data_IF_727935583538
#
_entry.id   IF_727935583538
#
_cell.length_a   1.000
_cell.length_b   1.000
_cell.length_c   1.000
_cell.angle_alpha   90.00
_cell.angle_beta   90.00
_cell.angle_gamma   90.00
#
_symmetry.space_group_name_H-M   'P 1'
#
loop_
_entity.id
_entity.type
_entity.pdbx_description
1 polymer ?
#
# COMPACT_ATOMS: atom_id res chain seq x y z
N UNK A 1 -1.30 -19.52 7.78
CA UNK A 1 -1.23 -20.60 7.27
C UNK A 1 -2.51 -21.25 6.97
N UNK A 2 -3.07 -21.43 5.61
CA UNK A 2 -3.88 -22.56 5.43
C UNK A 2 -3.70 -23.89 5.11
N UNK A 3 -3.21 -24.38 5.88
CA UNK A 3 -1.92 -26.00 6.25
C UNK A 3 -1.74 -26.15 7.24
N UNK A 4 -2.25 -27.15 8.02
CA UNK A 4 -2.44 -27.58 9.46
C UNK A 4 -0.81 -28.40 9.62
N UNK A 5 -0.11 -28.72 8.66
CA UNK A 5 1.12 -29.06 8.07
C UNK A 5 1.99 -27.91 8.01
N UNK A 6 2.11 -26.94 7.41
CA UNK A 6 2.63 -25.67 7.75
C UNK A 6 2.71 -25.02 8.49
N UNK A 7 1.74 -24.79 9.52
CA UNK A 7 1.60 -24.26 10.85
C UNK A 7 2.22 -24.79 11.95
N UNK A 8 2.05 -26.24 11.61
CA UNK A 8 3.18 -27.07 12.86
C UNK A 8 4.19 -27.16 12.16
N UNK A 9 4.85 -27.28 10.88
CA UNK A 9 6.84 -26.88 11.18
C UNK A 9 6.62 -25.52 12.08
N UNK A 10 6.31 -24.09 11.18
CA UNK A 10 6.35 -22.89 11.96
C UNK A 10 6.41 -23.08 13.30
N UNK A 11 5.82 -23.61 13.45
CA UNK A 11 5.20 -23.63 15.43
C UNK A 11 5.87 -24.61 16.26
N UNK A 12 6.85 -25.61 15.17
CA UNK A 12 7.15 -26.56 15.95
C UNK A 12 6.90 -27.53 16.78
N UNK A 13 5.05 -28.01 16.14
CA UNK A 13 4.77 -28.32 16.68
C UNK A 13 4.24 -29.63 15.82
N UNK A 14 3.58 -30.86 16.07
CA UNK A 14 2.92 -31.92 15.06
C UNK A 14 1.99 -31.59 14.67
N UNK A 15 1.14 -31.63 13.43
CA UNK A 15 0.30 -31.54 12.65
C UNK A 15 -1.02 -31.59 13.65
N UNK A 16 -1.05 -33.41 14.69
CA UNK A 16 -1.94 -33.81 15.03
C UNK A 16 -2.56 -32.41 16.59
N UNK A 17 -1.17 -32.34 16.69
CA UNK A 17 -1.49 -31.48 18.01
C UNK A 17 -1.93 -29.68 17.53
N UNK A 18 -1.59 -29.08 16.47
CA UNK A 18 -2.50 -28.16 15.87
C UNK A 18 -3.52 -28.58 15.27
N UNK A 19 -4.07 -29.76 14.93
CA UNK A 19 -5.44 -29.75 15.08
C UNK A 19 -6.13 -30.22 15.99
N UNK A 20 -5.78 -30.70 16.95
CA UNK A 20 -6.56 -30.27 18.46
C UNK A 20 -6.23 -29.43 18.82
N UNK A 21 -5.46 -28.39 18.69
CA UNK A 21 -5.91 -26.96 19.07
C UNK A 21 -6.56 -25.97 18.16
N UNK A 22 -6.89 -26.26 17.14
CA UNK A 22 -8.02 -25.62 16.24
C UNK A 22 -9.64 -26.39 16.90
N UNK A 23 -9.29 -27.58 17.05
CA UNK A 23 -10.50 -27.90 17.72
C UNK A 23 -11.08 -27.85 18.91
N UNK A 24 -10.19 -27.54 19.92
CA UNK A 24 -10.48 -26.51 21.22
C UNK A 24 -11.22 -25.23 21.01
N UNK A 25 -10.52 -24.53 20.09
CA UNK A 25 -10.69 -23.46 20.02
C UNK A 25 -12.36 -23.46 19.20
N UNK A 26 -12.22 -23.97 18.12
CA UNK A 26 -13.84 -24.57 18.11
C UNK A 26 -15.42 -24.95 18.66
N UNK A 27 -14.27 -25.74 19.67
CA UNK A 27 -15.28 -26.43 20.86
C UNK A 27 -15.92 -25.22 21.55
N UNK A 28 -14.64 -24.12 22.30
CA UNK A 28 -15.12 -23.21 23.25
C UNK A 28 -15.59 -21.80 22.39
N UNK A 29 -15.26 -21.96 21.05
CA UNK A 29 -15.87 -20.68 20.03
C UNK A 29 -18.06 -21.30 19.73
N UNK A 30 -17.79 -22.50 20.28
CA UNK A 30 -19.35 -23.10 20.02
C UNK A 30 -19.79 -23.11 18.26
N UNK A 31 -18.69 -23.24 17.40
CA UNK A 31 -18.85 -22.76 16.27
C UNK A 31 -17.45 -23.35 15.20
N UNK A 32 -17.79 -23.97 13.99
CA UNK A 32 -16.44 -24.22 13.30
C UNK A 32 -15.66 -22.19 12.73
N UNK A 33 -14.56 -22.58 13.11
CA UNK A 33 -13.39 -21.53 12.67
C UNK A 33 -13.15 -22.21 11.28
N UNK A 34 -13.00 -22.96 11.10
CA UNK A 34 -11.57 -23.68 9.62
C UNK A 34 -13.29 -24.83 9.13
N UNK A 35 -13.10 -24.64 7.54
CA UNK A 35 -13.94 -25.61 6.62
C UNK A 35 -12.93 -25.90 5.63
N UNK A 36 -13.02 -27.50 5.32
CA UNK A 36 -12.25 -28.31 4.56
C UNK A 36 -13.64 -28.41 2.86
N UNK A 37 -12.40 -27.52 1.59
CA UNK A 37 -13.13 -27.50 0.43
C UNK A 37 -11.94 -28.36 0.07
N UNK A 38 -12.29 -29.82 -0.55
CA UNK A 38 -11.13 -30.84 -0.62
C UNK A 38 -10.31 -31.23 -0.22
N UNK A 39 -9.02 -31.18 -0.29
CA UNK A 39 -7.54 -30.88 0.02
C UNK A 39 -7.07 -29.86 0.64
N UNK A 40 -7.81 -28.18 0.36
CA UNK A 40 -7.49 -27.48 1.35
C UNK A 40 -8.64 -26.70 1.91
N UNK A 41 -7.68 -26.41 3.57
CA UNK A 41 -8.18 -25.87 4.98
C UNK A 41 -8.54 -24.06 4.36
N UNK A 42 -10.08 -23.55 4.52
CA UNK A 42 -10.63 -22.22 4.57
C UNK A 42 -11.10 -21.40 5.92
N UNK A 43 -11.08 -20.67 6.02
CA UNK A 43 -11.51 -20.01 7.31
C UNK A 43 -13.05 -20.14 7.37
N UNK A 44 -14.05 -20.11 8.02
CA UNK A 44 -15.29 -19.78 7.97
C UNK A 44 -15.13 -18.14 7.97
N UNK A 45 -16.46 -17.62 8.10
CA UNK A 45 -16.83 -16.40 8.81
C UNK A 45 -16.32 -16.04 9.80
N UNK A 46 -16.76 -16.76 11.21
CA UNK A 46 -16.24 -16.74 12.21
C UNK A 46 -15.13 -17.06 12.27
N UNK A 47 -14.32 -18.07 11.77
CA UNK A 47 -12.79 -18.19 11.38
C UNK A 47 -12.27 -16.38 10.68
N UNK A 48 -12.82 -16.35 9.95
CA UNK A 48 -11.90 -14.75 9.50
C UNK A 48 -12.18 -13.57 10.89
N UNK A 49 -12.94 -14.12 11.91
CA UNK A 49 -13.31 -12.62 12.65
C UNK A 49 -11.96 -13.35 13.72
N UNK A 50 -12.42 -14.81 13.91
CA UNK A 50 -11.37 -15.10 15.15
C UNK A 50 -9.56 -14.63 14.74
N UNK A 51 -9.37 -15.10 13.63
CA UNK A 51 -8.48 -14.85 12.56
C UNK A 51 -8.05 -13.16 13.03
N UNK A 52 -8.67 -12.44 12.89
CA UNK A 52 -8.39 -10.75 12.82
C UNK A 52 -8.41 -10.84 14.46
N UNK A 53 -9.14 -10.68 15.41
CA UNK A 53 -8.73 -11.04 16.75
C UNK A 53 -7.96 -11.39 17.10
N UNK A 54 -7.19 -12.55 16.77
CA UNK A 54 -6.20 -13.26 17.01
C UNK A 54 -4.78 -12.54 17.08
N UNK A 55 -4.48 -11.98 15.62
CA UNK A 55 -4.03 -11.30 14.86
C UNK A 55 -3.95 -9.65 15.90
N UNK A 56 -4.94 -9.00 16.07
CA UNK A 56 -5.08 -7.85 16.82
C UNK A 56 -4.08 -8.04 18.57
N UNK A 57 -4.85 -9.17 18.60
CA UNK A 57 -3.94 -9.32 20.39
C UNK A 57 -2.53 -9.81 20.47
N UNK A 58 -2.42 -10.41 19.26
CA UNK A 58 -0.97 -10.90 19.32
C UNK A 58 -0.24 -9.81 18.80
N UNK A 59 -0.69 -8.46 17.98
CA UNK A 59 -0.04 -7.21 17.93
C UNK A 59 0.45 -6.61 19.63
N UNK A 60 -0.96 -6.59 20.18
CA UNK A 60 -0.84 -5.87 21.47
C UNK A 60 0.58 -6.62 22.70
N UNK A 61 0.57 -7.58 22.51
CA UNK A 61 1.51 -8.34 22.97
C UNK A 61 3.13 -7.78 22.66
N UNK A 62 3.45 -7.78 21.53
CA UNK A 62 4.34 -6.98 21.00
C UNK A 62 4.65 -5.61 20.92
N UNK A 63 3.91 -4.68 21.18
CA UNK A 63 3.84 -3.79 21.13
C UNK A 63 4.06 -3.50 23.00
N UNK A 64 3.01 -4.47 24.03
CA UNK A 64 3.73 -4.33 25.26
C UNK A 64 5.20 -4.73 25.23
N UNK A 65 5.94 -6.22 24.67
CA UNK A 65 7.23 -6.18 24.64
C UNK A 65 7.98 -4.80 24.55
N UNK A 66 7.84 -4.21 23.01
CA UNK A 66 8.62 -3.40 23.32
C UNK A 66 8.48 -2.43 23.97
N UNK A 67 7.44 -1.91 24.62
CA UNK A 67 7.71 -0.84 25.42
C UNK A 67 8.35 -1.16 27.10
N UNK A 68 7.97 -2.68 27.45
CA UNK A 68 9.25 -3.05 28.23
C UNK A 68 10.46 -3.18 27.92
N UNK A 69 10.99 -3.10 26.83
CA UNK A 69 12.56 -3.16 26.33
C UNK A 69 12.48 -1.84 26.59
N UNK A 70 11.99 -0.86 26.33
CA UNK A 70 12.25 0.60 25.85
C UNK A 70 12.44 1.14 27.62
N UNK A 71 12.10 0.43 28.29
CA UNK A 71 12.17 0.88 30.04
C UNK A 71 13.01 0.27 30.62
N UNK A 72 13.29 -0.76 29.50
CA UNK A 72 14.84 -1.73 30.48
C UNK A 72 16.56 -0.96 29.61
N UNK A 73 15.68 0.22 28.71
CA UNK A 73 17.04 0.76 27.97
C UNK A 73 17.53 0.27 26.84
N UNK A 74 16.63 -0.79 26.56
CA UNK A 74 17.44 -1.53 25.30
C UNK A 74 16.59 -0.62 24.24
N UNK A 75 17.89 -0.49 23.12
CA UNK A 75 17.15 0.22 21.86
C UNK A 75 17.32 -0.99 21.17
N UNK A 76 15.45 -1.42 20.38
CA UNK A 76 15.36 -2.11 19.19
C UNK A 76 13.71 -1.94 18.90
N UNK A 77 13.29 -2.68 18.89
CA UNK A 77 12.05 -2.57 18.16
C UNK A 77 11.49 -3.27 17.13
N UNK A 78 10.47 -3.57 16.74
CA UNK A 78 9.88 -3.79 15.40
C UNK A 78 8.70 -2.64 14.77
N UNK A 79 9.07 -2.45 13.52
CA UNK A 79 8.45 -1.52 12.84
C UNK A 79 7.46 -2.21 12.05
N UNK A 80 6.41 -2.12 11.49
CA UNK A 80 5.51 -2.85 10.78
C UNK A 80 4.63 -1.69 10.10
N UNK A 81 5.07 -1.72 8.75
CA UNK A 81 4.54 -0.64 7.55
C UNK A 81 3.65 -1.61 6.62
N UNK A 82 2.19 -1.02 6.01
CA UNK A 82 1.49 -1.29 4.85
C UNK A 82 1.98 -0.36 4.16
N UNK A 83 2.03 -0.71 2.30
CA UNK A 83 1.74 0.32 2.09
C UNK A 83 1.49 -0.13 0.60
N UNK A 84 0.96 1.09 0.13
CA UNK A 84 0.73 1.11 -1.80
C UNK A 84 1.80 0.30 -2.63
N UNK A 85 1.01 -0.07 -3.74
CA UNK A 85 2.27 -0.58 -4.76
C UNK A 85 3.16 0.62 -5.26
N UNK A 86 2.62 1.90 -5.08
CA UNK A 86 3.51 3.40 -5.73
C UNK A 86 4.01 3.62 -5.19
N UNK A 87 4.42 3.52 -3.70
CA UNK A 87 5.20 3.87 -2.23
C UNK A 87 6.49 3.43 -3.11
N UNK A 88 6.71 2.31 -3.56
CA UNK A 88 7.95 1.35 -3.43
C UNK A 88 9.08 2.35 -4.10
N UNK A 89 8.52 3.02 -5.19
CA UNK A 89 9.65 4.09 -5.42
C UNK A 89 10.44 5.46 -4.61
N UNK A 90 9.95 5.01 -3.63
CA UNK A 90 10.54 6.11 -2.93
C UNK A 90 10.70 5.79 -1.67
N UNK A 91 9.78 5.10 -0.93
CA UNK A 91 9.79 3.97 0.76
C UNK A 91 10.99 3.54 1.10
N UNK A 92 11.68 2.61 0.26
CA UNK A 92 13.15 1.35 0.74
C UNK A 92 13.87 2.64 0.79
N UNK A 93 14.18 4.10 0.08
CA UNK A 93 15.18 5.04 0.37
C UNK A 93 14.88 5.65 1.78
N UNK A 94 13.85 5.93 2.32
CA UNK A 94 13.40 6.36 3.33
C UNK A 94 13.53 5.42 4.53
N UNK A 95 13.23 4.57 4.54
CA UNK A 95 13.75 2.89 4.90
C UNK A 95 14.92 2.62 5.69
N UNK A 96 15.83 3.20 4.47
CA UNK A 96 17.30 2.65 4.40
C UNK A 96 17.90 3.66 5.02
N UNK A 97 17.36 5.04 5.31
CA UNK A 97 17.82 6.38 6.28
C UNK A 97 17.43 6.21 7.67
N UNK A 98 16.13 5.87 7.42
CA UNK A 98 15.87 5.32 9.08
C UNK A 98 16.65 4.16 9.83
N UNK A 99 16.76 2.76 8.76
CA UNK A 99 17.48 1.73 9.82
C UNK A 99 19.19 2.18 9.48
N UNK A 100 19.47 3.12 9.08
CA UNK A 100 21.30 3.94 9.52
C UNK A 100 21.39 4.34 10.78
N UNK A 101 20.10 5.03 11.31
CA UNK A 101 20.06 5.74 12.36
C UNK A 101 19.21 5.16 13.76
N UNK A 102 18.75 3.61 13.53
CA UNK A 102 18.26 2.74 14.23
C UNK A 102 18.31 1.06 13.55
N UNK A 103 19.76 1.32 13.80
CA UNK A 103 20.67 -0.23 13.11
C UNK A 103 19.72 -1.65 13.82
N UNK A 104 18.92 -1.44 15.48
CA UNK A 104 18.32 -2.39 16.31
C UNK A 104 17.10 -3.04 15.75
N UNK A 105 16.45 -2.02 15.43
CA UNK A 105 14.85 -1.44 14.90
C UNK A 105 14.35 -2.77 13.77
N UNK A 106 13.69 -4.02 13.77
CA UNK A 106 13.43 -4.71 12.70
C UNK A 106 12.44 -4.15 12.14
N UNK A 107 12.55 -4.32 10.58
CA UNK A 107 11.73 -2.99 9.99
C UNK A 107 11.03 -4.54 8.87
N UNK A 108 9.68 -4.76 8.69
CA UNK A 108 8.62 -5.13 7.58
C UNK A 108 7.96 -3.92 6.49
N UNK A 109 8.05 -4.28 5.48
CA UNK A 109 7.34 -3.37 4.84
C UNK A 109 6.43 -4.62 3.75
N UNK A 110 4.76 -5.02 4.12
CA UNK A 110 3.79 -5.03 3.01
C UNK A 110 3.24 -4.43 1.98
N UNK A 111 3.65 -4.33 0.66
CA UNK A 111 2.97 -4.09 -0.15
C UNK A 111 2.15 -4.47 -0.91
N UNK A 112 0.61 -4.22 -0.95
CA UNK A 112 -0.51 -4.48 -1.44
C UNK A 112 -1.14 -3.34 -2.28
N UNK A 113 -2.79 -3.54 -2.38
CA UNK A 113 -3.09 -2.80 -2.83
C UNK A 113 -3.92 -1.50 -1.70
N UNK A 114 -4.59 -0.76 -1.88
CA UNK A 114 -5.39 0.69 -0.95
C UNK A 114 -6.24 -0.32 -0.54
N UNK A 115 -7.25 -1.34 -0.88
CA UNK A 115 -8.23 -1.68 0.00
C UNK A 115 -7.84 -2.65 1.30
N UNK A 116 -6.61 -3.58 0.78
CA UNK A 116 -5.96 -4.39 1.68
C UNK A 116 -5.38 -3.60 2.81
N UNK A 117 -4.57 -2.85 2.24
CA UNK A 117 -3.67 -1.59 3.03
C UNK A 117 -4.80 -0.90 4.27
N UNK A 118 -5.59 -0.54 3.49
CA UNK A 118 -6.63 0.36 4.89
C UNK A 118 -7.30 -0.83 5.82
N UNK A 119 -7.65 -2.25 5.19
CA UNK A 119 -7.62 -3.28 6.44
C UNK A 119 -6.65 -3.65 7.25
N UNK A 120 -5.74 -3.74 6.76
CA UNK A 120 -4.50 -4.15 7.81
C UNK A 120 -4.61 -2.72 8.64
N UNK A 121 -4.84 -1.61 8.48
CA UNK A 121 -5.05 -0.52 9.77
C UNK A 121 -5.79 -0.72 10.47
N UNK A 122 -7.34 -0.93 10.29
CA UNK A 122 -8.48 -1.19 10.71
C UNK A 122 -7.99 -2.27 11.26
N UNK A 123 -7.60 -3.20 11.17
CA UNK A 123 -7.65 -4.58 12.16
C UNK A 123 -6.19 -4.45 13.15
N UNK A 124 -5.36 -3.41 12.83
CA UNK A 124 -4.24 -3.46 13.50
C UNK A 124 -2.71 -4.05 13.26
N UNK A 125 -3.36 -5.07 12.12
CA UNK A 125 -1.68 -5.89 12.29
C UNK A 125 -0.42 -4.95 11.75
N UNK A 126 -0.66 -3.56 11.52
CA UNK A 126 0.51 -3.08 10.92
C UNK A 126 0.88 -1.61 11.68
N UNK A 127 1.91 -0.99 12.13
CA UNK A 127 1.83 0.29 13.05
C UNK A 127 1.36 1.36 12.35
N UNK A 128 1.72 1.32 10.69
CA UNK A 128 1.27 2.35 9.86
C UNK A 128 1.45 2.09 8.38
N UNK A 129 0.57 2.59 7.55
CA UNK A 129 0.75 2.74 6.33
C UNK A 129 0.67 4.14 5.52
N UNK A 130 1.60 3.75 4.17
CA UNK A 130 2.17 4.43 3.21
C UNK A 130 0.66 4.73 1.94
N UNK A 131 0.24 5.74 1.44
CA UNK A 131 -1.20 5.22 1.13
C UNK A 131 -0.89 6.98 0.43
N UNK A 132 -1.59 7.10 -0.94
CA UNK A 132 -2.15 8.49 -1.74
C UNK A 132 -3.40 8.50 -0.67
N UNK A 133 -4.42 9.45 -1.62
CA UNK A 133 -5.30 9.36 -0.63
C UNK A 133 -5.86 8.52 0.27
N UNK A 134 -6.52 8.84 1.37
CA UNK A 134 -6.90 7.38 1.87
C UNK A 134 -8.12 7.56 2.02
N UNK A 135 -9.33 6.69 2.19
CA UNK A 135 -11.06 7.18 2.74
C UNK A 135 -10.89 7.76 3.45
N UNK A 136 -12.10 8.27 3.39
CA UNK A 136 -12.80 8.78 4.76
C UNK A 136 -13.57 7.91 5.91
N UNK A 137 -12.91 7.65 6.78
CA UNK A 137 -12.64 6.12 7.86
C UNK A 137 -12.43 6.52 9.19
N UNK A 138 -14.30 6.32 10.43
CA UNK A 138 -13.79 6.69 11.13
C UNK A 138 -12.77 6.15 12.15
N UNK A 139 -12.05 5.14 11.88
CA UNK A 139 -11.12 4.43 12.48
C UNK A 139 -9.56 4.97 12.32
N UNK A 140 -9.60 5.53 11.28
CA UNK A 140 -8.16 5.95 10.29
C UNK A 140 -7.93 7.32 11.24
N UNK A 141 -6.43 7.96 11.10
CA UNK A 141 -6.01 9.15 11.18
C UNK A 141 -4.87 9.09 10.22
N UNK A 142 -4.79 10.28 9.07
CA UNK A 142 -4.23 10.57 8.07
C UNK A 142 -3.24 11.76 8.06
N UNK A 143 -2.21 11.74 7.82
CA UNK A 143 -1.21 13.13 8.27
C UNK A 143 -0.92 13.27 6.50
N UNK A 144 -0.72 14.40 5.66
CA UNK A 144 -0.39 14.00 4.37
C UNK A 144 1.32 14.90 5.17
N UNK A 145 2.59 14.10 4.30
CA UNK A 145 3.47 14.67 4.42
C UNK A 145 4.18 14.67 2.93
N UNK A 146 4.22 14.64 1.93
CA UNK A 146 4.43 14.12 0.63
C UNK A 146 3.73 14.78 -0.54
N UNK A 147 4.01 15.77 -1.58
CA UNK A 147 3.02 16.00 -2.72
C UNK A 147 3.04 14.37 -3.78
N UNK A 148 1.96 14.24 -4.45
CA UNK A 148 2.05 13.06 -5.10
C UNK A 148 1.15 13.54 -6.54
N UNK A 149 1.18 14.08 -7.01
CA UNK A 149 1.12 14.24 -8.62
C UNK A 149 0.84 13.72 -8.66
N UNK A 150 -0.56 13.25 -9.92
CA UNK A 150 -0.67 12.33 -11.11
C UNK A 150 -0.86 13.03 -12.05
N UNK A 151 0.28 12.66 -13.40
CA UNK A 151 0.79 13.40 -14.71
C UNK A 151 0.27 11.99 -16.00
N UNK A 152 -0.20 12.74 -16.83
CA UNK A 152 -0.77 11.92 -17.83
C UNK A 152 0.75 11.92 -19.18
N UNK A 153 0.96 10.24 -19.11
CA UNK A 153 2.20 10.01 -19.93
C UNK A 153 1.88 9.15 -20.80
N UNK A 154 2.89 8.95 -22.26
CA UNK A 154 2.80 8.67 -23.05
C UNK A 154 4.34 8.81 -24.54
N UNK A 155 4.71 7.83 -25.11
CA UNK A 155 5.76 7.31 -25.48
C UNK A 155 6.13 8.61 -26.21
N UNK A 156 7.23 9.00 -26.69
CA UNK A 156 7.77 10.38 -27.20
C UNK A 156 7.20 10.28 -28.45
N UNK A 157 7.01 9.69 -29.40
CA UNK A 157 6.40 9.39 -30.45
C UNK A 157 4.76 9.79 -30.88
N UNK A 158 4.59 10.07 -29.79
CA UNK A 158 3.21 10.16 -29.41
C UNK A 158 2.54 11.63 -30.19
N UNK A 159 1.70 11.84 -30.96
CA UNK A 159 1.10 12.83 -31.34
C UNK A 159 0.87 14.15 -30.90
N UNK A 160 0.52 13.75 -29.27
CA UNK A 160 0.58 15.36 -28.74
C UNK A 160 1.77 15.31 -28.03
N UNK A 161 2.93 14.72 -28.40
CA UNK A 161 4.28 14.84 -27.03
C UNK A 161 4.74 16.23 -27.28
N UNK A 162 4.72 17.04 -28.38
CA UNK A 162 4.95 17.63 -28.98
C UNK A 162 4.29 19.31 -28.39
N UNK A 163 2.97 19.34 -28.14
CA UNK A 163 2.28 20.26 -28.29
C UNK A 163 2.47 20.71 -26.72
N UNK A 164 2.27 21.74 -26.55
CA UNK A 164 2.99 22.89 -24.97
C UNK A 164 1.49 23.07 -24.41
N UNK A 165 0.48 23.06 -25.12
CA UNK A 165 -1.39 23.13 -24.18
C UNK A 165 -1.90 22.07 -25.18
N UNK A 166 -2.71 21.37 -24.26
CA UNK A 166 -3.38 20.30 -24.64
C UNK A 166 -4.64 20.49 -24.20
N UNK A 167 -5.85 20.82 -25.02
CA UNK A 167 -6.93 20.83 -24.68
C UNK A 167 -7.70 19.60 -24.36
N UNK A 168 -8.48 19.58 -22.84
CA UNK A 168 -8.82 18.34 -22.03
C UNK A 168 -9.67 17.79 -22.81
N UNK A 169 -10.48 18.08 -23.79
CA UNK A 169 -11.76 17.14 -24.57
C UNK A 169 -10.98 15.72 -25.52
N UNK A 170 -9.31 16.43 -25.39
CA UNK A 170 -8.25 15.71 -26.31
C UNK A 170 -8.27 13.96 -25.64
N UNK A 171 -8.47 14.49 -24.20
CA UNK A 171 -8.51 13.06 -23.72
C UNK A 171 -9.34 11.92 -23.87
N UNK A 172 -10.75 12.56 -24.44
CA UNK A 172 -11.81 11.29 -25.04
C UNK A 172 -11.64 10.87 -25.98
N UNK A 173 -10.58 11.26 -26.79
CA UNK A 173 -9.93 10.67 -28.30
C UNK A 173 -9.11 9.17 -28.06
N UNK A 174 -8.25 9.69 -26.92
CA UNK A 174 -7.26 8.56 -26.20
C UNK A 174 -7.32 7.19 -25.81
N UNK A 175 -6.92 6.04 -25.66
CA UNK A 175 -7.02 5.17 -25.25
C UNK A 175 -6.10 5.04 -23.52
N UNK A 176 -6.62 4.50 -22.18
CA UNK A 176 -6.00 4.83 -21.29
C UNK A 176 -5.84 3.56 -20.89
N UNK A 177 -4.46 2.77 -20.09
CA UNK A 177 -4.33 1.53 -19.62
C UNK A 177 -4.38 2.30 -18.39
N UNK A 178 -5.34 1.22 -17.72
CA UNK A 178 -5.94 1.07 -16.47
C UNK A 178 -5.04 0.35 -15.45
N UNK A 179 -5.31 0.75 -13.96
CA UNK A 179 -4.59 -0.32 -13.31
C UNK A 179 -5.89 -1.16 -12.61
N UNK A 180 -5.89 -2.16 -11.86
CA UNK A 180 -6.68 -3.22 -10.87
C UNK A 180 -7.61 -2.36 -10.06
N UNK A 181 -8.76 -2.77 -10.09
CA UNK A 181 -9.96 -2.44 -9.22
C UNK A 181 -9.24 -2.44 -7.52
N UNK A 182 -9.69 -1.55 -7.24
CA UNK A 182 -9.18 -1.23 -5.45
C UNK A 182 -7.85 -0.65 -6.22
N UNK A 183 -6.98 0.20 -6.84
CA UNK A 183 -6.17 0.91 -6.63
C UNK A 183 -6.76 1.89 -6.71
N UNK A 184 -6.04 2.96 -5.99
CA UNK A 184 -6.16 4.47 -5.75
C UNK A 184 -5.90 5.49 -7.45
N UNK A 185 -5.14 4.86 -7.72
CA UNK A 185 -4.95 5.86 -9.07
C UNK A 185 -5.67 5.20 -9.93
N UNK A 186 -6.26 4.33 -10.48
CA UNK A 186 -7.74 4.30 -10.97
C UNK A 186 -8.89 4.99 -10.28
N UNK A 187 -9.06 4.99 -9.39
CA UNK A 187 -10.06 5.70 -8.40
C UNK A 187 -9.83 7.19 -8.72
N UNK A 188 -8.82 7.58 -8.69
CA UNK A 188 -8.38 9.35 -9.57
C UNK A 188 -8.63 9.48 -10.94
N UNK A 189 -8.51 8.24 -11.61
CA UNK A 189 -8.62 8.65 -13.60
C UNK A 189 -9.89 8.76 -12.98
N UNK A 190 -11.06 7.71 -12.38
CA UNK A 190 -12.34 7.47 -13.02
C UNK A 190 -13.13 8.79 -12.35
N UNK A 191 -12.60 9.80 -11.11
CA UNK A 191 -12.66 10.80 -10.75
C UNK A 191 -12.91 11.96 -11.72
N UNK A 192 -11.37 12.01 -12.17
CA UNK A 192 -11.37 13.23 -12.73
C UNK A 192 -11.78 13.15 -14.41
N UNK A 193 -12.32 12.15 -15.11
CA UNK A 193 -13.08 12.35 -15.87
C UNK A 193 -14.12 12.34 -15.80
N UNK A 194 -15.02 12.29 -14.63
CA UNK A 194 -16.38 12.21 -14.39
C UNK A 194 -16.81 13.64 -13.79
N UNK A 195 -15.18 14.09 -13.07
CA UNK A 195 -15.54 15.25 -12.80
C UNK A 195 -15.69 16.97 -13.68
N UNK A 196 -14.81 16.65 -14.98
CA UNK A 196 -14.94 17.10 -16.76
C UNK A 196 -15.60 16.70 -17.42
N UNK A 197 -16.81 15.47 -16.79
CA UNK A 197 -17.89 15.21 -17.90
C UNK A 197 -17.43 14.62 -19.00
N UNK A 198 -15.83 13.97 -19.02
CA UNK A 198 -15.24 13.59 -19.97
C UNK A 198 -15.72 11.84 -20.03
N UNK A 199 -15.74 11.41 -21.55
CA UNK A 199 -15.43 9.87 -21.78
C UNK A 199 -14.25 9.48 -21.89
N UNK A 200 -14.06 8.59 -20.53
CA UNK A 200 -12.67 7.65 -20.60
C UNK A 200 -12.50 6.56 -21.42
N UNK A 201 -12.65 6.14 -22.36
CA UNK A 201 -11.80 5.05 -22.71
C UNK A 201 -10.54 4.66 -22.39
N UNK A 202 -10.69 3.01 -21.64
CA UNK A 202 -9.89 2.33 -21.32
C UNK A 202 -9.74 0.71 -22.82
N UNK A 203 -8.41 0.58 -22.35
CA UNK A 203 -7.63 -0.48 -23.03
C UNK A 203 -7.32 -1.68 -22.32
N UNK A 204 -6.41 -1.96 -22.19
CA UNK A 204 -5.54 -2.93 -21.41
C UNK A 204 -5.66 -2.88 -19.49
N UNK A 205 -5.97 -3.70 -18.86
CA UNK A 205 -6.34 -3.24 -17.29
C UNK A 205 -4.92 -4.47 -16.46
N UNK A 206 -4.11 -3.17 -15.91
CA UNK A 206 -2.67 -4.12 -15.47
C UNK A 206 -2.18 -4.18 -13.98
N UNK A 207 -2.08 -4.55 -13.60
CA UNK A 207 -2.05 -5.37 -11.93
C UNK A 207 -0.89 -4.30 -11.18
N UNK A 208 0.05 -3.50 -12.15
CA UNK A 208 0.87 -3.06 -11.63
C UNK A 208 1.22 -1.22 -12.23
N UNK A 209 2.35 -0.73 -11.35
CA UNK A 209 2.38 0.64 -12.24
C UNK A 209 3.52 0.29 -13.45
N UNK A 210 4.19 -0.59 -13.40
CA UNK A 210 5.55 -1.22 -13.69
C UNK A 210 5.31 -1.49 -14.99
N UNK A 211 3.96 -2.11 -14.54
CA UNK A 211 2.79 -2.78 -16.21
C UNK A 211 2.44 -1.62 -16.93
N UNK A 212 2.21 -0.78 -16.54
CA UNK A 212 1.41 0.52 -17.02
C UNK A 212 2.77 1.34 -17.78
N UNK A 213 3.89 1.07 -16.87
CA UNK A 213 4.89 1.82 -18.00
C UNK A 213 5.44 1.70 -19.42
N UNK A 214 5.32 -0.02 -19.12
CA UNK A 214 5.95 -0.98 -20.06
C UNK A 214 5.15 -0.99 -21.23
N UNK A 215 3.44 -0.66 -20.93
CA UNK A 215 2.22 -0.63 -21.58
C UNK A 215 2.07 0.27 -22.89
N UNK A 216 2.52 1.82 -22.04
CA UNK A 216 2.94 2.93 -22.54
C UNK A 216 3.93 3.23 -23.24
N UNK A 217 5.13 2.75 -23.32
CA UNK A 217 6.17 2.91 -24.16
C UNK A 217 6.11 1.76 -25.49
N UNK A 218 5.35 0.67 -25.44
CA UNK A 218 4.99 -0.17 -26.44
C UNK A 218 3.69 0.33 -26.67
N UNK A 219 3.16 1.83 -26.93
CA UNK A 219 2.41 2.57 -27.37
C UNK A 219 1.10 1.87 -27.30
N UNK A 220 0.64 0.73 -26.45
CA UNK A 220 -0.48 0.30 -25.94
C UNK A 220 -1.85 1.55 -25.41
N UNK A 221 -1.10 2.61 -25.39
CA UNK A 221 -2.32 3.32 -24.85
C UNK A 221 -1.60 4.46 -23.87
N UNK A 222 -2.58 5.00 -23.09
CA UNK A 222 -1.69 6.46 -22.14
C UNK A 222 -2.03 5.87 -20.89
N UNK A 223 -0.81 6.45 -19.96
CA UNK A 223 -0.65 6.20 -18.48
C UNK A 223 -1.17 7.58 -17.56
N UNK A 224 -2.06 7.54 -16.63
CA UNK A 224 -2.03 8.19 -15.59
C UNK A 224 -1.46 7.59 -14.46
N UNK A 225 -0.50 8.54 -13.71
CA UNK A 225 0.79 7.72 -13.32
C UNK A 225 1.14 8.94 -12.12
N UNK A 226 1.78 8.75 -11.03
CA UNK A 226 2.47 9.12 -10.02
C UNK A 226 3.70 9.84 -10.89
N UNK A 227 3.66 10.87 -11.24
CA UNK A 227 4.75 11.64 -11.45
C UNK A 227 6.11 10.97 -10.76
N UNK A 228 6.63 10.71 -9.51
CA UNK A 228 7.48 10.15 -8.95
C UNK A 228 7.85 8.56 -9.02
N UNK A 229 7.06 8.02 -9.73
CA UNK A 229 6.92 6.65 -10.18
C UNK A 229 7.39 6.63 -11.77
N UNK A 230 7.28 7.57 -12.52
CA UNK A 230 7.47 7.56 -13.73
C UNK A 230 9.01 8.72 -14.09
N UNK A 231 10.22 9.05 -12.79
CA UNK A 231 10.81 10.27 -13.38
C UNK A 231 12.06 9.79 -14.05
N UNK A 232 12.18 8.07 -13.59
CA UNK A 232 13.35 7.85 -14.25
C UNK A 232 13.10 7.70 -15.90
N UNK A 233 12.06 7.09 -16.56
CA UNK A 233 11.58 6.88 -17.62
C UNK A 233 11.44 8.42 -18.33
N UNK A 234 10.85 9.51 -17.43
CA UNK A 234 10.70 10.95 -18.30
C UNK A 234 12.57 11.51 -18.13
N UNK A 235 13.18 11.48 -17.26
CA UNK A 235 14.34 11.78 -17.62
C UNK A 235 15.15 11.19 -18.46
N UNK A 236 15.29 9.98 -18.63
CA UNK A 236 15.68 9.19 -20.18
C UNK A 236 14.94 9.27 -21.33
N UNK A 237 13.96 10.24 -21.69
CA UNK A 237 13.25 9.89 -22.56
C UNK A 237 12.00 9.34 -22.87
N UNK A 238 11.95 8.11 -22.17
CA UNK A 238 11.22 6.84 -22.66
C UNK A 238 9.38 7.24 -22.43
N UNK A 239 9.36 8.12 -21.69
CA UNK A 239 8.44 8.58 -21.86
C UNK A 239 8.09 9.89 -21.79
N UNK A 240 7.05 10.89 -22.27
CA UNK A 240 7.19 12.35 -22.05
C UNK A 240 5.84 12.54 -21.42
N UNK A 241 5.66 13.21 -20.24
CA UNK A 241 4.59 13.98 -19.89
C UNK A 241 3.52 14.96 -20.95
N UNK A 242 2.57 14.45 -21.03
CA UNK A 242 1.40 15.23 -21.84
C UNK A 242 0.69 16.88 -20.51
N UNK A 243 0.78 17.83 -21.27
CA UNK A 243 0.46 19.02 -20.67
C UNK A 243 -1.13 19.48 -20.89
N UNK A 244 -1.96 18.98 -19.91
CA UNK A 244 -3.36 19.91 -20.27
C UNK A 244 -3.14 20.88 -19.01
N UNK A 245 -4.24 21.39 -19.19
CA UNK A 245 -4.65 22.22 -18.61
C UNK A 245 -5.15 22.04 -17.25
N UNK A 246 -5.58 21.18 -16.43
CA UNK A 246 -6.10 20.81 -15.34
C UNK A 246 -5.37 19.64 -15.02
N UNK A 247 -4.33 19.09 -15.30
CA UNK A 247 -3.28 18.74 -15.65
C UNK A 247 -1.74 19.03 -14.28
N UNK A 248 -0.96 18.54 -13.35
CA UNK A 248 -1.28 17.78 -12.74
C UNK A 248 -2.45 17.39 -11.95
N UNK A 249 -3.15 16.20 -11.38
CA UNK A 249 -4.36 15.98 -10.39
C UNK A 249 -2.90 16.34 -8.96
N UNK A 250 -3.55 17.17 -8.42
CA UNK A 250 -2.79 17.74 -7.15
C UNK A 250 -3.10 16.35 -6.01
N UNK A 251 -2.57 15.63 -5.70
CA UNK A 251 -2.61 14.70 -4.19
C UNK A 251 -1.23 14.63 -3.80
N UNK A 252 -1.44 14.32 -2.33
CA UNK A 252 -0.87 14.02 -1.22
C UNK A 252 -0.46 12.60 -0.62
N UNK A 253 1.24 12.02 -0.44
CA UNK A 253 1.15 10.96 -0.19
C UNK A 253 0.83 10.96 1.86
N UNK A 254 0.41 9.80 2.22
CA UNK A 254 -0.49 10.02 3.47
C UNK A 254 0.30 8.89 4.13
N UNK A 255 0.74 9.61 5.75
CA UNK A 255 0.74 7.95 6.74
C UNK A 255 -0.49 7.97 7.31
N UNK A 256 -0.68 6.79 7.57
CA UNK A 256 -2.03 6.55 7.87
C UNK A 256 -1.95 5.54 9.23
N UNK A 257 -2.56 6.17 10.35
CA UNK A 257 -2.99 5.15 11.55
C UNK A 257 -4.16 4.73 11.65
N UNK A 258 -3.78 3.62 12.67
CA UNK A 258 -5.45 3.18 13.26
C UNK A 258 -5.21 4.48 14.48
N UNK A 259 -6.91 4.83 14.27
CA UNK A 259 -7.39 6.03 15.38
C UNK A 259 -6.82 5.99 16.90
N UNK A 260 -6.59 6.28 17.37
CA UNK A 260 -6.04 6.22 19.30
C UNK A 260 -5.13 5.32 19.35
N UNK A 261 -4.56 5.07 18.24
CA UNK A 261 -2.91 3.68 18.70
C UNK A 261 -2.04 4.27 19.13
N UNK A 262 -1.27 3.72 20.05
CA UNK A 262 -0.39 4.09 20.60
C UNK A 262 0.50 3.83 19.89
N UNK A 263 1.70 4.70 19.18
CA UNK A 263 2.85 3.83 18.68
C UNK A 263 3.99 3.79 19.52
N UNK A 264 4.39 2.82 19.20
CA UNK A 264 6.19 2.23 19.71
C UNK A 264 6.61 3.36 19.59
N UNK A 265 8.17 3.55 20.13
CA UNK A 265 9.17 4.33 20.00
C UNK A 265 10.17 4.02 18.37
N UNK A 266 9.92 3.16 17.77
CA UNK A 266 10.62 2.95 16.37
C UNK A 266 9.52 3.22 15.13
N UNK A 267 8.10 2.74 15.97
CA UNK A 267 6.81 3.53 14.74
C UNK A 267 6.69 5.22 14.88
N UNK A 268 6.64 6.04 15.98
CA UNK A 268 7.00 6.87 16.26
C UNK A 268 7.97 8.16 15.71
N UNK A 269 9.29 7.44 15.74
CA UNK A 269 10.71 7.85 14.60
C UNK A 269 10.43 7.99 13.14
N UNK A 270 9.54 6.66 12.87
CA UNK A 270 9.69 6.71 11.78
C UNK A 270 8.48 7.62 10.82
N UNK A 271 7.38 7.90 12.05
CA UNK A 271 6.61 8.65 11.72
C UNK A 271 7.01 10.08 11.70
N UNK A 272 8.04 10.77 12.83
CA UNK A 272 8.30 11.70 12.17
C UNK A 272 9.30 12.13 11.25
N UNK A 273 10.58 10.90 10.84
CA UNK A 273 11.32 11.02 9.33
C UNK A 273 10.02 11.01 8.49
N UNK A 274 8.88 10.38 8.08
CA UNK A 274 8.14 11.18 7.64
C UNK A 274 7.74 12.16 7.09
N UNK A 275 7.13 12.96 8.31
CA UNK A 275 6.45 14.02 8.11
C UNK A 275 7.61 14.76 8.09
N UNK A 276 8.69 15.04 8.46
CA UNK A 276 10.00 16.49 8.87
C UNK A 276 10.83 16.10 7.46
N UNK A 277 10.79 15.11 7.36
CA UNK A 277 12.63 14.68 6.53
C UNK A 277 12.22 14.55 5.07
N UNK A 278 10.73 13.76 4.59
CA UNK A 278 11.06 12.72 3.48
C UNK A 278 11.06 13.85 2.30
N UNK A 279 10.66 15.35 2.29
CA UNK A 279 10.60 15.68 1.10
C UNK A 279 12.13 15.91 0.88
N UNK A 280 12.96 16.03 1.99
CA UNK A 280 14.50 16.61 1.77
C UNK A 280 15.18 15.44 1.16
N UNK A 281 14.95 14.54 2.16
CA UNK A 281 15.61 12.86 2.02
C UNK A 281 15.45 12.40 0.43
N UNK A 282 14.61 12.59 -0.63
CA UNK A 282 14.26 12.20 -1.58
C UNK A 282 14.35 13.52 -2.57
N UNK A 283 14.70 15.17 -2.19
CA UNK A 283 15.27 15.66 -3.19
C UNK A 283 16.57 15.09 -4.28
N UNK A 284 17.40 14.36 -3.44
CA UNK A 284 18.80 14.41 -3.92
C UNK A 284 18.62 12.94 -4.21
#
# INVERSE_FOLDING_TARGET
>A
NLSYTRAAEELHLTQPAVSMQIRQLEHQAGMAVTEQLGKQVHLTEAGEEVYRYARSILQQIEELDDVLNKLKGLAGGHLRIAAISSANYFAPKLLGTFHQRFENVTVSMDVTNQAAVVQQVIDNEVDMAIMGQPPDHAQLDAIAFMDNPLIVVAPPNHRLAERKRIALDELEHEVFLTREPGSGTRGAMHRFFRQHKLKLTTGMEMGSLSGIKQGVQADLGLGLLPRGAVEVELMLGRLVELRFRDLPIARNWFVVLHKGKRLSAAADAFKALLIEEAVGLLAD
#
